data_IF_955995582619
#
_entry.id   IF_955995582619
#
_cell.length_a   1.000
_cell.length_b   1.000
_cell.length_c   1.000
_cell.angle_alpha   90.00
_cell.angle_beta   90.00
_cell.angle_gamma   90.00
#
_symmetry.space_group_name_H-M   'P 1'
#
loop_
_entity.id
_entity.type
_entity.pdbx_description
1 polymer ?
#
# COMPACT_ATOMS: atom_id res chain seq x y z
N UNK A 1 -3.52 -5.73 6.97
CA UNK A 1 -3.11 -6.70 5.54
C UNK A 1 -2.86 -6.30 4.16
N UNK A 2 -3.18 -5.20 3.43
CA UNK A 2 -2.66 -4.84 2.13
C UNK A 2 -1.34 -4.82 2.10
N UNK A 3 -0.43 -4.61 3.03
CA UNK A 3 1.34 -4.65 2.79
C UNK A 3 1.87 -5.82 3.41
N UNK A 4 1.72 -6.82 3.83
CA UNK A 4 2.13 -7.40 4.89
C UNK A 4 2.65 -8.93 4.05
N UNK A 5 2.38 -8.55 2.70
CA UNK A 5 3.09 -9.85 1.40
C UNK A 5 4.63 -9.35 1.38
N UNK A 6 4.60 -8.60 1.49
CA UNK A 6 6.12 -7.92 1.02
C UNK A 6 7.12 -9.02 2.02
N UNK A 7 7.05 -9.00 3.35
CA UNK A 7 7.56 -10.10 4.47
C UNK A 7 7.76 -11.22 3.67
N UNK A 8 6.90 -11.49 2.74
CA UNK A 8 7.00 -13.15 2.38
C UNK A 8 7.62 -13.07 0.90
N UNK A 9 7.63 -12.16 0.49
CA UNK A 9 8.33 -11.78 -0.61
C UNK A 9 10.35 -11.71 -0.20
N UNK A 10 10.08 -10.86 0.66
CA UNK A 10 11.63 -10.86 1.16
C UNK A 10 12.34 -11.94 1.96
N UNK A 11 11.48 -12.79 2.46
CA UNK A 11 11.97 -13.95 3.08
C UNK A 11 12.81 -14.71 1.88
N UNK A 12 11.84 -14.93 0.26
CA UNK A 12 11.95 -15.86 -0.38
C UNK A 12 13.04 -15.45 -1.18
N UNK A 13 13.32 -13.88 -1.12
CA UNK A 13 14.55 -13.45 -1.61
C UNK A 13 16.00 -13.82 -0.98
N UNK A 14 15.59 -13.64 0.44
CA UNK A 14 16.89 -13.84 1.23
C UNK A 14 17.04 -15.60 1.01
N UNK A 15 16.15 -16.23 0.81
CA UNK A 15 16.84 -17.55 0.67
C UNK A 15 17.17 -17.71 -0.61
N UNK A 16 16.86 -17.38 -1.22
CA UNK A 16 17.57 -17.75 -2.37
C UNK A 16 18.84 -16.88 -2.85
N UNK A 17 18.70 -15.76 -2.20
CA UNK A 17 20.57 -15.00 -2.04
C UNK A 17 21.41 -16.32 -1.56
N UNK A 18 20.84 -16.69 0.13
CA UNK A 18 21.74 -17.68 0.56
C UNK A 18 21.73 -18.84 -0.25
N UNK A 19 21.16 -19.19 -1.22
CA UNK A 19 21.19 -20.54 -1.61
C UNK A 19 22.23 -20.48 -2.87
N UNK A 20 22.31 -19.12 -3.62
CA UNK A 20 23.19 -18.77 -4.80
C UNK A 20 24.88 -18.32 -4.06
N UNK A 21 25.10 -18.33 -2.65
CA UNK A 21 25.85 -17.65 -2.14
C UNK A 21 25.86 -16.45 -1.94
N UNK A 22 25.27 -15.65 -2.01
CA UNK A 22 25.40 -14.26 -2.33
C UNK A 22 24.66 -13.59 -0.69
N UNK A 23 25.85 -13.67 0.22
CA UNK A 23 26.03 -13.86 1.32
C UNK A 23 25.34 -12.47 1.79
N UNK A 24 26.34 -11.16 1.27
CA UNK A 24 25.97 -9.58 1.58
C UNK A 24 24.54 -9.31 0.86
N UNK A 25 24.14 -10.11 -0.46
CA UNK A 25 22.51 -9.81 -0.90
C UNK A 25 21.39 -10.38 0.35
N UNK A 26 21.91 -11.42 1.13
CA UNK A 26 20.88 -12.20 2.06
C UNK A 26 21.09 -11.18 3.07
N UNK A 27 22.26 -10.72 3.37
CA UNK A 27 22.26 -9.77 4.78
C UNK A 27 21.95 -8.81 4.77
N UNK A 28 22.02 -8.26 3.73
CA UNK A 28 20.84 -6.90 3.12
C UNK A 28 19.16 -7.09 3.10
N UNK A 29 18.80 -8.25 2.57
CA UNK A 29 17.60 -8.48 2.73
C UNK A 29 17.31 -8.91 3.80
N UNK A 30 17.79 -9.22 5.17
CA UNK A 30 17.40 -9.23 6.57
C UNK A 30 17.03 -8.10 7.12
N UNK A 31 18.20 -7.13 6.91
CA UNK A 31 18.13 -5.53 7.39
C UNK A 31 16.87 -4.77 6.47
N UNK A 32 15.97 -5.27 5.40
CA UNK A 32 15.77 -4.73 4.61
C UNK A 32 13.94 -5.26 5.10
N UNK A 33 14.34 -6.67 5.57
CA UNK A 33 12.87 -7.19 6.41
C UNK A 33 12.91 -6.47 7.71
N UNK A 34 13.44 -5.89 8.58
CA UNK A 34 13.23 -5.20 9.92
C UNK A 34 12.88 -3.94 9.43
N UNK A 35 13.12 -2.96 8.70
CA UNK A 35 12.78 -1.88 8.25
C UNK A 35 11.59 -2.04 7.70
N UNK A 36 10.81 -2.75 7.06
CA UNK A 36 9.90 -2.87 6.26
C UNK A 36 8.63 -3.71 7.45
N UNK A 37 9.10 -4.16 8.52
CA UNK A 37 8.29 -4.81 9.30
C UNK A 37 8.22 -3.41 10.12
N UNK A 38 9.02 -2.46 10.61
CA UNK A 38 8.35 -1.95 11.41
C UNK A 38 7.88 -0.49 10.82
N UNK A 39 7.79 0.17 9.50
CA UNK A 39 7.01 0.64 8.96
C UNK A 39 5.77 0.17 8.88
N UNK A 40 5.20 -0.85 8.96
CA UNK A 40 4.06 -2.00 8.46
C UNK A 40 3.17 -1.83 10.07
N UNK A 41 4.03 -1.71 11.23
CA UNK A 41 3.75 -1.29 12.07
C UNK A 41 3.11 0.12 12.71
N UNK A 42 4.14 0.74 12.36
CA UNK A 42 4.14 2.18 12.44
C UNK A 42 2.53 2.93 11.20
N UNK A 43 2.63 2.05 10.37
CA UNK A 43 1.26 2.12 9.65
C UNK A 43 0.22 1.79 9.86
N UNK A 44 0.24 0.85 11.18
CA UNK A 44 -0.71 0.16 11.69
C UNK A 44 -1.80 0.69 12.18
N UNK A 45 -2.69 1.70 11.90
CA UNK A 45 -4.22 2.22 12.55
C UNK A 45 -4.53 2.99 11.58
N UNK A 46 -5.69 2.68 11.30
CA UNK A 46 -6.73 3.78 10.89
C UNK A 46 -7.54 3.00 10.12
N UNK A 47 -8.88 3.15 10.80
CA UNK A 47 -9.88 1.88 10.32
C UNK A 47 -10.19 1.57 8.83
N UNK A 48 -10.63 0.74 8.23
CA UNK A 48 -11.00 0.75 6.74
C UNK A 48 -12.15 1.80 6.13
N UNK A 49 -12.26 3.13 6.30
CA UNK A 49 -12.93 3.89 5.14
C UNK A 49 -13.06 3.87 3.99
N UNK A 50 -12.95 2.36 3.09
CA UNK A 50 -13.51 2.32 1.70
C UNK A 50 -14.86 1.95 1.46
N UNK A 51 -15.58 2.54 1.87
CA UNK A 51 -17.25 2.42 1.29
C UNK A 51 -16.62 2.98 0.12
N UNK A 52 -16.54 1.96 -0.91
CA UNK A 52 -16.78 2.30 -2.00
C UNK A 52 -17.99 2.35 -2.99
N UNK A 53 -18.90 4.09 -2.36
CA UNK A 53 -19.62 4.18 -3.30
C UNK A 53 -19.67 4.58 -4.54
N UNK A 54 -20.29 4.29 -5.46
CA UNK A 54 -19.86 4.28 -6.70
C UNK A 54 -19.74 5.40 -7.45
N UNK A 55 -19.35 5.78 -8.21
CA UNK A 55 -19.12 7.08 -8.77
C UNK A 55 -20.59 7.91 -9.22
N UNK A 56 -21.29 9.17 -8.87
CA UNK A 56 -22.46 9.61 -9.66
C UNK A 56 -21.98 10.94 -9.92
N UNK A 57 -21.66 11.02 -11.43
CA UNK A 57 -21.18 12.33 -12.03
C UNK A 57 -21.68 13.61 -11.64
N UNK A 58 -21.19 14.94 -10.86
CA UNK A 58 -21.33 15.91 -10.75
C UNK A 58 -21.19 16.48 -12.16
N UNK A 59 -21.68 16.77 -13.12
CA UNK A 59 -21.75 17.11 -14.09
C UNK A 59 -23.07 18.26 -14.18
N UNK A 60 -23.58 18.68 -13.32
CA UNK A 60 -24.88 19.68 -14.22
C UNK A 60 -24.52 20.99 -13.98
N UNK A 61 -23.82 21.57 -15.31
CA UNK A 61 -24.01 23.40 -15.67
C UNK A 61 -25.24 23.17 -16.36
N UNK A 62 -26.42 23.80 -15.43
CA UNK A 62 -27.30 24.36 -15.83
C UNK A 62 -27.98 25.67 -14.76
N UNK A 63 -27.33 26.78 -14.69
CA UNK A 63 -28.02 27.80 -14.15
C UNK A 63 -28.41 28.94 -14.60
N UNK A 64 -29.39 28.67 -16.01
CA UNK A 64 -30.08 29.94 -16.44
C UNK A 64 -31.03 29.44 -16.65
N UNK A 65 -31.89 30.94 -15.87
CA UNK A 65 -33.44 31.73 -16.54
C UNK A 65 -34.14 31.92 -15.26
N UNK A 66 -33.84 33.26 -15.02
CA UNK A 66 -35.60 34.35 -15.09
C UNK A 66 -36.44 33.99 -14.09
N UNK A 67 -37.00 34.88 -13.10
CA UNK A 67 -38.43 35.36 -13.53
C UNK A 67 -37.99 36.15 -11.72
N UNK A 68 -38.64 37.91 -11.44
CA UNK A 68 -39.52 38.34 -12.10
C UNK A 68 -40.41 38.79 -11.02
N UNK A 69 -40.23 40.05 -10.42
CA UNK A 69 -41.28 40.81 -9.39
C UNK A 69 -40.49 42.47 -9.12
#
# INVERSE_FOLDING_TARGET
MRNQWILDVLADLQTFARDNGLSVLAEQLDDTRLVAATELALTGEGPAGNERGPARAAGDIAGGCRTGL
#
